data_IF_408203615304
#
_entry.id   IF_408203615304
#
_cell.length_a   1.000
_cell.length_b   1.000
_cell.length_c   1.000
_cell.angle_alpha   90.00
_cell.angle_beta   90.00
_cell.angle_gamma   90.00
#
_symmetry.space_group_name_H-M   'P 1'
#
loop_
_entity.id
_entity.type
_entity.pdbx_description
1 polymer ?
#
# COMPACT_ATOMS: atom_id res chain seq x y z
N UNK A 1 13.63 -30.23 17.41
CA UNK A 1 12.88 -30.92 17.64
C UNK A 1 11.53 -31.24 18.81
N UNK A 2 10.54 -31.08 18.87
CA UNK A 2 9.45 -31.38 20.38
C UNK A 2 9.17 -32.58 20.14
N UNK A 3 10.02 -33.05 21.92
CA UNK A 3 9.49 -34.77 21.77
C UNK A 3 8.25 -35.09 21.93
N UNK A 4 7.95 -36.46 22.23
CA UNK A 4 6.67 -37.02 22.39
C UNK A 4 6.59 -36.94 24.05
N UNK A 5 5.33 -36.60 24.46
CA UNK A 5 5.38 -36.77 25.66
C UNK A 5 4.92 -38.02 26.08
N UNK A 6 5.81 -38.80 27.15
CA UNK A 6 5.83 -39.57 28.08
C UNK A 6 4.17 -39.68 28.66
N UNK A 7 3.65 -41.24 28.14
CA UNK A 7 2.29 -41.55 28.41
C UNK A 7 1.22 -41.11 27.65
N UNK A 8 1.47 -40.43 26.35
CA UNK A 8 0.28 -39.65 25.72
C UNK A 8 0.77 -40.01 24.17
N UNK A 9 -0.33 -40.35 23.21
CA UNK A 9 0.04 -40.33 21.79
C UNK A 9 0.31 -39.20 21.15
N UNK A 10 1.88 -39.90 20.00
CA UNK A 10 2.31 -38.66 19.70
C UNK A 10 1.81 -38.43 18.58
N UNK A 11 2.10 -37.21 18.66
CA UNK A 11 1.10 -35.62 17.69
C UNK A 11 1.74 -36.09 16.74
N UNK A 12 1.21 -35.62 15.54
CA UNK A 12 2.17 -35.37 13.99
C UNK A 12 3.74 -34.81 14.21
N UNK A 13 3.81 -33.32 14.70
CA UNK A 13 5.02 -33.08 14.57
C UNK A 13 6.27 -33.48 16.07
N UNK A 14 5.67 -34.34 16.79
CA UNK A 14 6.72 -34.71 17.73
C UNK A 14 7.50 -35.94 16.99
N UNK A 15 8.81 -35.49 17.29
CA UNK A 15 10.06 -36.20 16.80
C UNK A 15 10.33 -35.97 15.46
N UNK A 16 9.61 -35.21 14.64
CA UNK A 16 9.78 -34.62 13.57
C UNK A 16 10.65 -33.34 13.85
N UNK A 17 12.19 -32.98 13.12
CA UNK A 17 12.58 -32.08 12.41
C UNK A 17 12.17 -31.12 11.48
N UNK A 18 11.76 -29.58 11.86
CA UNK A 18 10.95 -28.72 11.29
C UNK A 18 11.83 -27.34 11.51
N UNK A 19 11.54 -26.93 9.92
CA UNK A 19 11.69 -25.47 10.00
C UNK A 19 10.72 -24.29 10.51
N UNK A 20 9.57 -25.10 11.07
CA UNK A 20 8.46 -24.30 11.02
C UNK A 20 7.50 -23.92 9.74
N UNK A 21 6.86 -22.89 10.09
CA UNK A 21 5.21 -22.94 8.68
C UNK A 21 5.96 -21.13 8.42
N UNK A 22 6.10 -21.08 6.68
CA UNK A 22 6.37 -19.68 6.33
C UNK A 22 4.82 -18.89 6.28
N UNK A 23 5.03 -17.83 6.73
CA UNK A 23 4.07 -16.29 6.61
C UNK A 23 3.76 -16.26 5.11
N UNK A 24 2.49 -16.31 4.70
CA UNK A 24 2.54 -16.25 2.57
C UNK A 24 2.45 -14.41 2.75
N UNK A 25 2.11 -13.48 4.44
CA UNK A 25 2.05 -12.04 3.72
C UNK A 25 3.15 -11.31 4.00
N UNK A 26 4.59 -11.92 5.06
CA UNK A 26 5.56 -10.83 5.32
C UNK A 26 7.14 -12.28 5.41
N UNK A 27 6.52 -13.46 4.46
CA UNK A 27 7.96 -14.61 4.01
C UNK A 27 8.62 -14.71 4.83
N UNK A 28 8.46 -15.00 6.58
CA UNK A 28 9.65 -15.39 7.29
C UNK A 28 8.98 -17.01 7.75
N UNK A 29 9.89 -17.85 8.07
CA UNK A 29 9.68 -19.09 8.96
C UNK A 29 8.83 -19.09 10.30
N UNK A 30 7.67 -19.31 10.88
CA UNK A 30 6.83 -19.25 11.82
C UNK A 30 7.30 -20.48 12.61
N UNK A 31 6.92 -20.29 14.18
CA UNK A 31 7.40 -21.33 14.61
C UNK A 31 6.26 -21.03 16.02
N UNK A 32 4.81 -21.43 16.24
CA UNK A 32 3.80 -21.10 17.00
C UNK A 32 3.93 -19.21 16.32
N UNK A 33 3.73 -18.48 17.38
CA UNK A 33 3.38 -17.09 17.13
C UNK A 33 4.61 -16.44 16.81
N UNK A 34 6.24 -17.14 16.43
CA UNK A 34 7.23 -16.60 16.98
C UNK A 34 7.89 -16.50 15.44
N UNK A 35 8.88 -15.40 15.08
CA UNK A 35 9.45 -15.62 14.21
C UNK A 35 11.00 -16.58 14.22
N UNK A 36 11.46 -17.51 13.44
CA UNK A 36 12.19 -18.08 13.66
C UNK A 36 13.82 -17.72 13.21
N UNK A 37 13.89 -16.39 12.83
CA UNK A 37 15.30 -15.87 12.84
C UNK A 37 15.50 -14.90 14.28
N UNK A 38 14.26 -14.20 15.01
CA UNK A 38 14.34 -13.69 15.77
C UNK A 38 15.09 -14.34 17.12
N UNK A 39 14.03 -16.24 17.09
CA UNK A 39 14.80 -17.23 18.18
C UNK A 39 16.26 -17.16 18.02
N UNK A 40 16.94 -17.73 16.96
CA UNK A 40 17.76 -17.98 16.59
C UNK A 40 18.83 -17.06 17.01
N UNK A 41 18.44 -15.51 16.32
CA UNK A 41 19.59 -14.68 16.85
C UNK A 41 19.17 -14.57 18.35
N UNK A 42 18.45 -14.42 18.82
CA UNK A 42 18.45 -13.78 20.55
C UNK A 42 18.89 -15.04 21.32
N UNK A 43 19.19 -15.96 20.47
CA UNK A 43 20.07 -17.57 21.32
C UNK A 43 20.77 -17.77 20.95
N UNK A 44 21.71 -17.41 19.74
CA UNK A 44 23.18 -17.49 19.49
C UNK A 44 23.68 -16.10 18.85
N UNK A 45 23.18 -14.96 18.76
CA UNK A 45 24.08 -13.83 18.66
C UNK A 45 23.94 -12.65 19.72
N UNK A 46 24.98 -12.60 20.10
CA UNK A 46 24.74 -11.63 21.34
C UNK A 46 24.66 -9.92 20.81
N UNK A 47 24.35 -9.29 21.62
CA UNK A 47 24.66 -7.53 21.01
C UNK A 47 23.08 -7.25 21.09
N UNK A 48 22.04 -7.53 21.59
CA UNK A 48 21.02 -6.53 21.57
C UNK A 48 20.49 -6.57 22.85
N UNK A 49 20.70 -6.34 23.71
CA UNK A 49 20.61 -6.34 25.06
C UNK A 49 19.66 -5.22 25.45
N UNK A 50 19.31 -3.97 24.81
CA UNK A 50 18.67 -3.29 25.17
C UNK A 50 17.48 -3.01 23.95
N UNK A 51 17.24 -4.48 23.70
CA UNK A 51 16.37 -5.12 22.76
C UNK A 51 15.37 -4.06 21.28
N UNK A 52 16.15 -2.76 21.33
CA UNK A 52 16.52 -1.54 20.13
C UNK A 52 16.64 -2.25 18.57
N UNK A 53 17.36 -3.65 18.18
CA UNK A 53 17.76 -3.60 17.24
C UNK A 53 17.02 -4.71 16.19
N UNK A 54 16.96 -4.75 15.42
CA UNK A 54 15.98 -5.66 14.17
C UNK A 54 16.82 -6.84 13.93
N UNK A 55 16.59 -8.14 13.60
CA UNK A 55 17.03 -9.43 12.95
C UNK A 55 17.59 -8.72 11.48
N UNK A 56 18.68 -8.83 10.35
CA UNK A 56 19.05 -8.65 9.28
C UNK A 56 19.35 -10.32 8.66
N UNK A 57 18.80 -10.89 7.67
CA UNK A 57 19.31 -11.35 6.78
C UNK A 57 20.18 -11.02 5.49
N UNK A 58 21.39 -11.80 6.16
CA UNK A 58 22.70 -10.99 4.63
C UNK A 58 22.65 -11.75 3.53
N UNK A 59 21.98 -12.69 3.39
CA UNK A 59 21.58 -12.63 1.93
C UNK A 59 20.61 -12.35 1.33
N UNK A 60 19.43 -11.34 2.28
CA UNK A 60 17.83 -11.09 1.71
C UNK A 60 16.81 -12.43 1.76
N UNK A 61 17.30 -13.43 1.83
CA UNK A 61 16.58 -14.43 2.30
C UNK A 61 15.79 -14.97 3.60
N UNK A 62 14.85 -14.21 3.51
CA UNK A 62 13.93 -14.72 4.77
C UNK A 62 13.49 -15.89 5.29
N UNK A 63 13.70 -17.10 4.75
CA UNK A 63 13.86 -18.90 5.20
C UNK A 63 15.39 -19.25 5.13
N UNK A 64 16.41 -18.26 5.36
CA UNK A 64 17.26 -18.82 5.35
C UNK A 64 17.87 -18.49 6.76
N UNK A 65 17.62 -19.04 8.09
CA UNK A 65 17.47 -18.65 9.62
C UNK A 65 18.91 -19.62 10.00
N UNK A 66 19.75 -19.56 9.28
CA UNK A 66 21.05 -19.98 10.03
C UNK A 66 22.20 -19.08 10.81
N UNK A 67 22.67 -18.91 11.60
CA UNK A 67 23.39 -18.50 12.75
C UNK A 67 24.13 -17.16 12.08
N UNK A 68 24.95 -18.08 11.14
CA UNK A 68 25.85 -17.10 10.32
C UNK A 68 25.56 -16.87 9.15
N UNK A 69 24.21 -16.36 9.05
CA UNK A 69 23.47 -15.55 7.91
C UNK A 69 22.41 -14.50 8.76
N UNK A 70 22.71 -14.63 9.68
CA UNK A 70 21.86 -13.70 10.67
C UNK A 70 22.65 -12.48 11.60
N UNK A 71 22.27 -11.34 11.21
CA UNK A 71 23.30 -10.15 12.69
C UNK A 71 22.03 -9.33 13.31
N UNK A 72 22.51 -8.50 13.97
CA UNK A 72 21.83 -7.37 14.93
C UNK A 72 21.87 -6.39 13.78
N UNK A 73 21.16 -5.32 13.73
CA UNK A 73 21.58 -3.74 12.89
C UNK A 73 20.01 -3.26 13.53
N UNK A 74 20.56 -1.91 13.75
CA UNK A 74 19.50 -0.86 13.72
C UNK A 74 18.66 -0.99 12.39
N UNK A 75 17.12 -0.63 12.10
CA UNK A 75 16.65 -0.25 11.33
C UNK A 75 17.28 0.41 10.05
N UNK A 76 18.05 1.72 10.32
CA UNK A 76 19.10 2.20 9.82
C UNK A 76 20.05 1.51 8.69
N UNK A 77 21.00 1.03 9.70
CA UNK A 77 22.05 0.15 9.11
C UNK A 77 21.48 -1.25 7.98
N UNK A 78 20.52 -1.53 8.81
CA UNK A 78 20.16 -2.83 7.71
C UNK A 78 19.68 -2.37 6.65
N UNK A 79 18.80 -1.03 5.98
CA UNK A 79 18.92 -0.24 4.83
C UNK A 79 20.40 0.00 4.26
N UNK A 80 21.62 0.54 5.17
CA UNK A 80 22.69 1.20 4.20
C UNK A 80 23.77 -0.26 4.03
N UNK A 81 23.75 -0.69 5.17
CA UNK A 81 24.75 -2.44 5.25
C UNK A 81 23.99 -3.14 4.11
N UNK A 82 23.47 -3.19 3.53
CA UNK A 82 23.06 -3.96 2.90
C UNK A 82 23.35 -4.01 1.15
N UNK A 83 24.15 -4.25 0.29
CA UNK A 83 24.54 -3.54 -0.93
C UNK A 83 23.44 -3.82 -2.02
N UNK A 84 22.32 -4.70 -1.81
CA UNK A 84 21.55 -4.95 -2.71
C UNK A 84 19.79 -3.78 -2.17
N UNK A 85 19.49 -3.96 -1.03
CA UNK A 85 18.76 -2.91 -0.02
C UNK A 85 19.02 -1.80 -0.39
N UNK A 86 20.24 -1.44 0.00
CA UNK A 86 21.06 0.05 -0.42
C UNK A 86 20.43 1.04 -2.25
N UNK A 87 21.19 -0.70 -3.03
CA UNK A 87 21.21 -0.14 -4.14
C UNK A 87 19.16 0.19 -4.87
N UNK A 88 18.58 -0.98 -3.77
CA UNK A 88 17.22 -0.86 -4.70
C UNK A 88 16.66 0.69 -3.69
N UNK A 89 17.09 0.95 -2.54
CA UNK A 89 16.68 2.14 -1.87
C UNK A 89 16.77 3.83 -2.60
N UNK A 90 18.63 3.54 -3.17
CA UNK A 90 19.13 4.24 -4.47
C UNK A 90 17.89 4.88 -5.86
N UNK A 91 17.71 3.30 -6.11
CA UNK A 91 16.79 3.48 -7.29
C UNK A 91 15.75 4.34 -7.24
N UNK A 92 14.79 3.75 -5.95
CA UNK A 92 13.58 4.43 -5.48
C UNK A 92 13.79 5.41 -5.25
N UNK A 93 14.61 6.29 -4.59
CA UNK A 93 15.23 7.72 -4.34
C UNK A 93 15.71 8.43 -5.66
N UNK A 94 15.49 8.17 -7.03
CA UNK A 94 15.87 8.54 -8.25
C UNK A 94 17.43 8.85 -8.41
N UNK A 95 18.60 7.82 -8.02
CA UNK A 95 19.66 8.11 -7.87
C UNK A 95 20.14 8.56 -6.37
N UNK A 96 19.39 9.18 -5.40
CA UNK A 96 20.01 9.94 -4.32
C UNK A 96 19.74 9.29 -3.48
N UNK A 97 20.64 8.60 -2.72
CA UNK A 97 20.49 8.26 -1.20
C UNK A 97 19.80 8.91 -0.61
N UNK A 98 20.53 10.26 -0.61
CA UNK A 98 20.48 11.42 0.41
C UNK A 98 18.66 11.84 0.78
N UNK A 99 18.18 11.49 -0.04
CA UNK A 99 16.66 12.05 0.10
C UNK A 99 15.75 11.16 0.87
N UNK A 100 16.27 9.73 1.07
CA UNK A 100 16.04 8.38 2.11
C UNK A 100 16.68 8.63 3.20
N UNK A 101 18.07 9.33 3.48
CA UNK A 101 18.63 10.11 4.57
C UNK A 101 17.74 10.63 5.33
N UNK A 102 17.30 12.28 4.30
CA UNK A 102 16.97 13.29 5.13
C UNK A 102 15.41 12.92 4.87
N UNK A 103 14.56 11.72 4.59
CA UNK A 103 13.56 11.46 5.15
C UNK A 103 13.24 9.42 4.92
N UNK A 104 13.76 9.35 5.83
CA UNK A 104 13.04 7.63 5.80
C UNK A 104 11.96 6.72 5.27
N UNK A 105 10.86 7.48 5.67
CA UNK A 105 9.42 7.27 5.42
C UNK A 105 9.57 7.72 3.52
N UNK A 106 10.54 8.00 2.97
CA UNK A 106 10.12 8.37 1.18
C UNK A 106 9.90 7.18 0.78
N UNK A 107 10.26 5.69 1.37
CA UNK A 107 10.24 4.72 0.29
C UNK A 107 8.69 3.66 0.96
N UNK A 108 8.02 4.48 1.92
CA UNK A 108 6.51 3.92 2.11
C UNK A 108 5.83 4.35 1.09
N UNK A 109 6.06 4.90 0.22
CA UNK A 109 4.97 5.65 -0.72
C UNK A 109 5.34 4.97 -1.98
N UNK A 110 6.78 4.19 -2.08
CA UNK A 110 7.61 3.56 -3.43
C UNK A 110 7.63 2.07 -3.38
N UNK A 111 7.14 1.62 -2.63
CA UNK A 111 6.68 -0.54 -2.24
C UNK A 111 5.42 -0.36 -2.25
N UNK A 112 5.10 -0.17 -3.45
CA UNK A 112 3.65 -0.81 -4.09
C UNK A 112 3.83 -2.46 -3.52
N UNK A 113 2.56 -2.48 -3.58
CA UNK A 113 2.04 -4.16 -3.17
C UNK A 113 3.03 -5.65 -3.54
N UNK A 114 3.40 -4.73 -4.71
CA UNK A 114 3.96 -6.48 -5.08
C UNK A 114 5.18 -6.41 -4.38
N UNK A 115 5.61 -7.28 -3.05
CA UNK A 115 6.67 -8.19 -2.31
C UNK A 115 6.14 -9.57 -2.91
N UNK A 116 6.74 -9.70 -4.49
CA UNK A 116 6.40 -11.40 -4.72
C UNK A 116 7.68 -11.81 -4.11
N UNK A 117 7.25 -12.50 -2.96
CA UNK A 117 7.76 -13.26 -1.70
C UNK A 117 8.14 -14.99 -1.95
N UNK A 118 7.45 -15.43 -3.24
CA UNK A 118 6.87 -16.64 -3.67
C UNK A 118 8.15 -17.31 -3.66
N UNK A 119 8.99 -16.43 -4.52
CA UNK A 119 10.37 -17.34 -4.69
C UNK A 119 11.18 -17.58 -3.75
N UNK A 120 10.93 -16.85 -2.57
CA UNK A 120 11.50 -17.20 -1.21
C UNK A 120 11.49 -18.10 -0.80
N UNK A 121 12.22 -19.60 -0.54
CA UNK A 121 12.55 -21.00 0.26
C UNK A 121 13.21 -21.50 0.45
N UNK A 122 13.52 -22.38 1.60
CA UNK A 122 14.44 -23.31 2.14
C UNK A 122 15.25 -23.66 1.53
N UNK A 123 16.93 -23.30 1.64
CA UNK A 123 17.73 -23.33 0.79
C UNK A 123 18.95 -24.27 1.41
N UNK A 124 20.24 -24.86 0.54
CA UNK A 124 21.11 -25.67 0.95
C UNK A 124 22.05 -24.36 1.22
N UNK A 125 22.77 -24.54 2.28
CA UNK A 125 23.97 -24.20 2.32
C UNK A 125 24.91 -23.51 1.33
N UNK A 126 24.96 -24.40 0.15
CA UNK A 126 25.50 -24.67 -1.04
C UNK A 126 24.73 -22.96 -1.91
N UNK A 127 23.38 -23.56 -1.67
CA UNK A 127 22.53 -22.55 -2.77
C UNK A 127 22.75 -21.54 -2.33
N UNK A 128 22.59 -21.18 -0.93
CA UNK A 128 22.39 -19.90 -0.51
C UNK A 128 23.82 -19.22 -0.81
N UNK A 129 25.25 -19.90 -0.28
CA UNK A 129 26.12 -19.10 -1.51
C UNK A 129 25.93 -18.67 -2.75
N UNK A 130 25.98 -19.61 -3.66
CA UNK A 130 25.34 -19.05 -5.01
C UNK A 130 24.39 -18.00 -5.41
N UNK A 131 23.50 -17.91 -4.41
CA UNK A 131 22.54 -17.34 -4.48
C UNK A 131 22.68 -15.66 -4.00
N UNK A 132 23.68 -15.65 -2.90
CA UNK A 132 24.03 -14.43 -2.39
C UNK A 132 25.23 -13.97 -2.99
N UNK A 133 25.80 -15.01 -3.84
CA UNK A 133 26.97 -14.19 -5.07
C UNK A 133 26.61 -14.05 -6.30
N UNK A 134 25.10 -13.99 -6.47
CA UNK A 134 24.44 -13.45 -7.17
C UNK A 134 24.13 -12.41 -7.22
N UNK A 135 23.48 -12.19 -6.05
CA UNK A 135 22.88 -11.00 -5.65
C UNK A 135 23.99 -9.54 -5.32
N UNK A 136 24.61 -9.95 -4.76
CA UNK A 136 26.21 -9.54 -4.73
C UNK A 136 26.99 -8.82 -6.02
N UNK A 137 27.00 -10.16 -6.93
CA UNK A 137 27.02 -9.01 -8.43
C UNK A 137 26.50 -8.55 -8.68
N UNK A 138 24.79 -8.72 -9.25
CA UNK A 138 23.84 -7.69 -9.65
C UNK A 138 23.87 -6.24 -8.58
N UNK A 139 23.97 -6.40 -7.20
CA UNK A 139 24.46 -5.04 -6.42
C UNK A 139 25.50 -4.26 -6.91
N UNK A 140 27.17 -4.73 -7.50
CA UNK A 140 28.06 -4.30 -8.02
C UNK A 140 27.51 -3.85 -9.50
N UNK A 141 26.70 -4.57 -9.73
CA UNK A 141 26.80 -3.63 -11.43
C UNK A 141 26.23 -2.56 -11.09
N UNK A 142 26.70 -1.42 -12.31
CA UNK A 142 26.46 -0.01 -12.36
C UNK A 142 24.96 0.01 -13.22
N UNK A 143 24.09 1.11 -12.37
CA UNK A 143 22.70 1.38 -12.52
C UNK A 143 22.64 2.29 -14.21
N UNK A 144 22.16 1.01 -14.84
CA UNK A 144 22.27 1.63 -16.73
C UNK A 144 22.16 2.45 -16.95
N UNK A 145 21.04 3.77 -16.07
CA UNK A 145 20.46 4.69 -16.48
C UNK A 145 21.58 6.17 -16.27
N UNK A 146 22.88 5.82 -16.57
CA UNK A 146 24.12 6.49 -15.93
C UNK A 146 24.36 7.41 -17.74
N UNK A 147 23.51 6.79 -18.78
CA UNK A 147 23.86 8.00 -20.03
C UNK A 147 22.91 9.00 -19.40
N UNK A 148 22.44 9.61 -18.46
CA UNK A 148 21.73 10.51 -18.72
C UNK A 148 21.84 11.49 -17.80
N UNK A 149 23.31 11.15 -16.85
CA UNK A 149 23.29 11.92 -15.84
C UNK A 149 25.03 13.02 -16.13
N UNK A 150 26.00 12.96 -16.94
CA UNK A 150 27.38 13.60 -17.01
C UNK A 150 27.29 14.72 -17.35
N UNK A 151 25.90 15.58 -16.75
CA UNK A 151 26.02 17.09 -16.47
C UNK A 151 25.54 17.70 -15.36
N UNK A 152 25.49 16.73 -14.19
CA UNK A 152 25.39 18.01 -12.80
C UNK A 152 26.84 17.26 -11.91
N UNK A 153 27.81 18.18 -11.73
CA UNK A 153 28.32 18.29 -10.70
C UNK A 153 28.47 16.93 -9.12
N UNK A 154 29.81 16.89 -9.19
CA UNK A 154 30.32 16.14 -8.27
C UNK A 154 30.12 16.25 -6.85
N UNK A 155 28.98 15.34 -6.26
CA UNK A 155 28.92 15.10 -4.77
C UNK A 155 30.10 14.85 -4.03
N UNK A 156 30.37 15.85 -2.92
CA UNK A 156 31.36 15.94 -2.24
C UNK A 156 31.18 15.24 -0.98
N UNK A 157 30.07 14.67 -0.47
CA UNK A 157 29.67 14.34 1.12
C UNK A 157 29.39 13.44 1.21
N UNK A 158 29.14 11.60 0.33
CA UNK A 158 28.95 10.85 0.75
C UNK A 158 30.52 9.83 1.56
N UNK A 159 31.38 9.89 1.03
CA UNK A 159 32.72 9.82 1.51
C UNK A 159 33.47 10.09 2.64
N UNK A 160 33.09 11.59 2.63
CA UNK A 160 33.56 12.10 4.10
C UNK A 160 32.95 11.83 5.51
N UNK A 161 31.21 11.29 4.85
CA UNK A 161 30.41 10.78 6.15
C UNK A 161 30.81 9.51 6.34
N UNK A 162 31.67 8.24 5.61
CA UNK A 162 31.63 7.26 6.24
C UNK A 162 33.26 7.23 6.87
N UNK A 163 34.37 8.05 6.23
CA UNK A 163 35.49 8.06 7.18
C UNK A 163 35.29 8.98 8.55
N UNK A 164 33.66 9.47 8.73
CA UNK A 164 33.82 10.36 10.23
C UNK A 164 33.36 9.22 10.82
N UNK A 165 32.72 8.01 10.45
CA UNK A 165 31.98 6.95 11.36
C UNK A 165 33.32 6.01 11.07
N UNK A 166 34.26 5.80 11.42
CA UNK A 166 35.06 4.58 11.25
C UNK A 166 34.26 3.34 12.27
N UNK A 167 34.02 2.56 11.70
CA UNK A 167 33.66 1.36 12.65
C UNK A 167 34.84 0.82 13.21
N UNK A 168 35.36 0.21 14.02
CA UNK A 168 36.05 0.31 14.91
C UNK A 168 35.70 -1.66 14.70
N UNK A 169 36.57 -1.86 13.46
CA UNK A 169 36.60 -3.64 13.47
C UNK A 169 37.44 -3.94 14.82
N UNK A 170 36.91 -5.03 15.90
CA UNK A 170 37.69 -5.61 16.42
C UNK A 170 36.25 -6.87 17.10
N UNK A 171 36.46 -7.89 16.82
CA UNK A 171 35.67 -8.95 17.62
C UNK A 171 37.38 -9.21 18.43
N UNK A 172 37.17 -8.96 20.15
CA UNK A 172 38.13 -9.79 20.73
C UNK A 172 37.20 -9.80 22.38
N UNK A 173 36.85 -11.10 22.34
CA UNK A 173 36.46 -11.47 23.88
C UNK A 173 37.65 -11.72 25.16
N UNK A 174 37.32 -11.26 26.38
CA UNK A 174 36.55 -10.47 27.55
C UNK A 174 37.59 -9.76 28.57
N UNK A 175 37.44 -9.20 29.13
CA UNK A 175 37.07 -8.93 30.65
C UNK A 175 37.14 -7.71 31.02
N UNK A 176 35.89 -7.52 32.36
CA UNK A 176 35.81 -6.48 33.50
C UNK A 176 36.00 -5.24 33.14
N UNK A 177 35.15 -4.21 33.65
CA UNK A 177 35.16 -3.17 34.31
C UNK A 177 34.10 -2.71 34.90
N UNK A 178 33.91 -3.03 36.67
CA UNK A 178 33.00 -2.37 37.39
C UNK A 178 31.61 -1.34 36.67
N UNK A 179 30.45 -1.22 36.83
CA UNK A 179 29.66 -0.30 36.83
C UNK A 179 28.74 0.28 38.29
N UNK A 180 29.33 1.85 38.55
CA UNK A 180 28.88 1.78 39.15
C UNK A 180 27.56 2.87 38.94
N UNK A 181 26.47 2.90 39.55
CA UNK A 181 25.35 3.48 39.40
C UNK A 181 25.00 4.72 39.71
N UNK A 182 24.54 5.60 38.98
CA UNK A 182 23.56 6.88 39.53
C UNK A 182 22.18 6.85 39.16
N UNK A 183 21.64 7.13 40.06
CA UNK A 183 19.99 7.35 40.67
C UNK A 183 20.01 8.90 40.09
N UNK A 184 18.81 9.19 39.65
CA UNK A 184 17.77 10.51 39.88
C UNK A 184 16.75 10.29 39.76
N UNK A 185 15.66 10.52 40.93
CA UNK A 185 14.12 11.29 41.13
C UNK A 185 13.62 12.58 40.52
N UNK A 186 12.54 12.22 40.49
CA UNK A 186 11.36 13.56 40.80
C UNK A 186 9.54 13.25 40.23
N UNK A 187 9.52 13.27 41.73
CA UNK A 187 7.82 12.79 41.70
C UNK A 187 6.91 14.28 41.45
N UNK A 188 6.07 13.52 40.76
CA UNK A 188 4.10 14.37 40.97
C UNK A 188 3.39 13.50 41.47
N UNK A 189 2.19 13.41 41.74
CA UNK A 189 1.37 12.50 42.14
C UNK A 189 0.39 12.66 41.71
N UNK A 190 0.77 11.83 40.47
CA UNK A 190 -0.28 11.34 39.15
C UNK A 190 -1.56 10.45 39.27
N UNK A 191 -2.19 10.76 38.90
CA UNK A 191 -3.80 9.79 38.87
C UNK A 191 -3.19 8.73 38.44
N UNK A 192 -2.28 8.36 37.62
CA UNK A 192 -1.56 7.27 36.98
C UNK A 192 -0.96 6.33 37.94
N UNK A 193 -0.83 6.53 39.56
CA UNK A 193 -0.03 5.65 40.25
C UNK A 193 -1.13 4.63 41.05
N UNK A 194 -1.86 5.17 40.56
CA UNK A 194 -3.28 3.94 41.27
C UNK A 194 -3.24 3.37 39.97
N UNK A 195 -3.56 3.37 38.94
CA UNK A 195 -3.90 2.46 37.57
C UNK A 195 -2.36 2.05 37.47
N UNK A 196 -1.42 2.12 37.80
CA UNK A 196 -0.25 1.38 37.74
C UNK A 196 -0.11 0.45 38.73
N UNK A 197 -0.27 1.00 39.73
CA UNK A 197 -0.35 0.11 41.32
C UNK A 197 -1.19 -0.93 41.08
N UNK A 198 -2.62 -0.64 40.22
CA UNK A 198 -3.71 -1.44 40.12
C UNK A 198 -3.15 -3.01 38.92
N UNK A 199 -2.65 -2.32 37.81
CA UNK A 199 -1.84 -3.30 36.85
C UNK A 199 -0.89 -3.82 37.49
N UNK A 200 0.10 -3.60 38.46
CA UNK A 200 0.96 -4.31 39.15
C UNK A 200 0.72 -5.79 39.82
N UNK A 201 -0.40 -5.08 40.72
CA UNK A 201 -1.25 -6.05 41.52
C UNK A 201 -1.56 -6.83 40.55
N UNK A 202 -2.60 -6.70 38.88
CA UNK A 202 -3.23 -7.68 38.39
C UNK A 202 -2.48 -8.51 37.93
N UNK A 203 -0.90 -8.26 37.67
CA UNK A 203 0.04 -9.09 36.62
C UNK A 203 0.76 -9.71 38.13
N UNK A 204 0.32 -9.62 39.06
CA UNK A 204 0.95 -10.79 40.35
C UNK A 204 -0.08 -11.55 40.91
N UNK A 205 -0.79 -11.72 40.55
CA UNK A 205 -2.47 -12.43 40.62
C UNK A 205 -2.28 -14.11 39.96
N UNK A 206 -2.86 -15.14 40.52
CA UNK A 206 -2.53 -16.24 40.19
C UNK A 206 -3.60 -16.33 38.10
N UNK A 207 -2.95 -16.87 37.51
CA UNK A 207 -3.51 -17.12 36.38
C UNK A 207 -4.56 -17.02 36.02
N UNK A 208 -5.81 -17.27 36.90
CA UNK A 208 -6.66 -17.76 37.14
C UNK A 208 -8.30 -16.14 37.37
N UNK A 209 -7.18 -15.26 37.75
CA UNK A 209 -7.56 -14.19 37.91
C UNK A 209 -7.45 -13.00 36.57
N UNK A 210 -5.93 -13.19 36.37
CA UNK A 210 -5.30 -12.53 34.79
C UNK A 210 -6.53 -12.74 33.88
N UNK A 211 -7.18 -13.70 33.69
CA UNK A 211 -7.91 -13.68 32.20
C UNK A 211 -9.32 -12.70 32.65
N UNK A 212 -9.58 -12.31 33.51
CA UNK A 212 -10.62 -11.09 33.40
C UNK A 212 -10.48 -9.65 33.53
N UNK A 213 -9.11 -9.67 33.96
CA UNK A 213 -8.52 -8.14 34.01
C UNK A 213 -8.46 -7.36 33.02
N UNK A 214 -9.63 -6.39 32.39
CA UNK A 214 -9.59 -5.49 31.39
C UNK A 214 -8.51 -3.91 32.07
N UNK A 215 -7.87 -4.17 31.44
CA UNK A 215 -7.04 -2.76 31.44
C UNK A 215 -7.82 -1.55 31.28
N UNK A 216 -7.81 -0.49 32.64
CA UNK A 216 -9.15 0.16 32.27
C UNK A 216 -9.26 1.43 31.19
N UNK A 217 -7.81 1.81 30.84
CA UNK A 217 -7.15 2.21 29.51
C UNK A 217 -7.84 1.65 28.28
N UNK A 218 -7.93 -0.04 27.90
CA UNK A 218 -7.97 -0.22 27.17
C UNK A 218 -9.89 -0.45 26.90
N UNK A 219 -10.42 -0.50 28.21
CA UNK A 219 -11.89 -0.12 28.54
C UNK A 219 -12.20 1.00 27.79
N UNK A 220 -12.12 2.03 28.59
CA UNK A 220 -12.57 3.10 27.52
C UNK A 220 -11.88 3.59 26.01
N UNK A 221 -10.83 2.34 25.66
CA UNK A 221 -10.53 3.20 24.44
C UNK A 221 -11.21 1.92 23.65
N UNK A 222 -11.91 0.93 24.02
CA UNK A 222 -13.29 0.32 23.48
C UNK A 222 -14.79 0.81 23.45
N UNK A 223 -14.69 1.27 24.12
CA UNK A 223 -16.26 1.83 24.75
C UNK A 223 -16.07 3.25 23.80
N UNK A 224 -15.10 3.95 23.20
CA UNK A 224 -15.18 4.76 22.35
C UNK A 224 -15.63 4.57 20.91
N UNK A 225 -14.80 3.36 21.04
CA UNK A 225 -14.53 2.81 19.46
C UNK A 225 -16.19 2.39 19.30
N UNK A 226 -16.88 1.78 20.27
CA UNK A 226 -18.38 1.35 20.05
C UNK A 226 -19.30 2.64 20.10
N UNK A 227 -19.16 3.63 20.76
CA UNK A 227 -19.73 4.67 20.52
C UNK A 227 -19.87 5.21 19.10
N UNK A 228 -18.42 5.12 18.21
CA UNK A 228 -18.55 5.37 17.76
C UNK A 228 -18.96 5.07 16.14
N UNK A 229 -19.13 3.82 16.32
CA UNK A 229 -19.79 2.73 15.30
C UNK A 229 -21.26 3.18 15.69
N UNK A 230 -21.86 3.90 16.24
CA UNK A 230 -23.26 4.07 16.24
C UNK A 230 -23.65 5.43 15.47
N UNK A 231 -24.82 4.88 15.02
CA UNK A 231 -25.48 6.20 13.71
C UNK A 231 -25.98 7.61 14.70
N UNK A 232 -25.16 8.14 14.41
CA UNK A 232 -25.53 9.73 15.43
C UNK A 232 -26.20 10.85 14.45
N UNK A 233 -26.24 11.81 14.97
CA UNK A 233 -27.00 12.91 14.20
C UNK A 233 -25.54 13.93 14.16
N UNK A 234 -24.87 14.46 12.67
CA UNK A 234 -23.80 15.05 12.71
C UNK A 234 -24.16 16.77 13.25
N UNK A 235 -23.04 17.86 12.91
CA UNK A 235 -23.60 19.27 12.85
C UNK A 235 -24.41 20.03 11.69
N UNK A 236 -24.04 19.19 11.22
CA UNK A 236 -25.00 19.49 9.24
C UNK A 236 -26.64 18.79 9.70
N UNK A 237 -27.74 19.87 9.80
CA UNK A 237 -29.10 19.52 9.98
C UNK A 237 -29.15 18.66 8.95
N UNK A 238 -30.12 18.12 9.98
CA UNK A 238 -31.13 16.07 8.55
C UNK A 238 -29.93 15.30 8.39
N UNK A 239 -28.54 15.30 8.55
CA UNK A 239 -27.77 14.50 8.18
C UNK A 239 -27.08 13.48 9.73
N UNK A 240 -26.36 12.54 9.44
CA UNK A 240 -25.85 11.11 10.01
C UNK A 240 -24.37 10.56 9.98
N UNK A 241 -23.59 10.60 10.85
CA UNK A 241 -22.73 10.25 10.85
C UNK A 241 -22.23 8.90 11.42
N UNK A 242 -21.42 8.31 10.97
CA UNK A 242 -20.77 6.61 11.59
C UNK A 242 -19.14 6.82 11.21
N UNK A 243 -19.07 6.07 12.94
CA UNK A 243 -17.40 5.93 12.82
C UNK A 243 -16.49 6.76 12.79
N UNK A 244 -17.04 8.07 13.51
CA UNK A 244 -16.36 9.30 13.82
C UNK A 244 -16.64 9.78 15.38
N UNK A 245 -15.25 10.30 15.94
CA UNK A 245 -15.02 10.19 17.44
C UNK A 245 -15.87 11.50 17.78
N UNK A 246 -15.61 12.50 16.79
CA UNK A 246 -16.26 13.78 16.89
C UNK A 246 -17.68 14.04 16.21
N UNK A 247 -18.10 14.83 16.73
CA UNK A 247 -19.43 15.36 15.78
C UNK A 247 -18.58 16.25 13.93
N UNK A 248 -19.13 15.93 13.24
CA UNK A 248 -18.74 16.20 11.98
C UNK A 248 -19.82 17.24 11.41
N UNK A 249 -19.49 18.32 11.17
CA UNK A 249 -20.02 19.30 9.96
C UNK A 249 -19.78 18.82 8.53
N UNK A 250 -20.78 18.76 7.40
CA UNK A 250 -20.52 18.18 5.70
C UNK A 250 -21.18 19.28 4.87
N UNK A 251 -20.14 20.37 4.60
CA UNK A 251 -20.52 21.40 4.21
C UNK A 251 -21.11 21.34 2.92
N UNK A 252 -20.96 20.26 2.17
CA UNK A 252 -21.53 19.95 0.90
C UNK A 252 -22.20 19.48 0.93
N UNK A 253 -23.19 18.69 1.81
CA UNK A 253 -23.90 18.24 1.87
C UNK A 253 -25.34 18.89 1.29
N UNK A 254 -26.70 18.40 0.29
CA UNK A 254 -27.50 18.89 -0.30
C UNK A 254 -28.45 19.15 0.84
N UNK A 255 -28.96 20.80 0.69
CA UNK A 255 -29.88 20.88 1.80
C UNK A 255 -31.02 20.11 1.43
N UNK A 256 -31.64 20.00 0.57
CA UNK A 256 -32.81 19.09 0.23
C UNK A 256 -32.45 17.79 -0.41
N UNK A 257 -32.63 16.44 0.51
CA UNK A 257 -32.34 14.98 0.21
C UNK A 257 -33.30 14.91 -1.29
N UNK A 258 -33.46 15.78 -2.22
CA UNK A 258 -34.26 15.50 -3.52
C UNK A 258 -33.04 15.58 -4.75
N UNK A 259 -33.27 13.83 -5.01
CA UNK A 259 -32.37 13.16 -6.09
C UNK A 259 -30.95 12.34 -5.78
N UNK A 260 -31.04 11.85 -4.68
CA UNK A 260 -30.25 10.69 -3.76
C UNK A 260 -28.95 11.36 -3.73
N UNK A 261 -27.77 9.77 -4.14
CA UNK A 261 -27.28 9.99 -4.15
C UNK A 261 -26.04 10.80 -5.14
N UNK A 262 -27.36 10.38 -6.54
CA UNK A 262 -26.48 11.47 -7.91
C UNK A 262 -26.53 13.54 -7.40
N UNK A 263 -27.62 13.64 -6.69
CA UNK A 263 -28.02 15.03 -6.74
C UNK A 263 -26.46 15.18 -5.79
N UNK A 264 -26.12 14.50 -4.69
CA UNK A 264 -25.39 14.84 -3.52
C UNK A 264 -23.73 14.78 -5.04
N UNK A 265 -23.19 13.65 -5.80
CA UNK A 265 -22.16 13.46 -6.24
C UNK A 265 -22.13 14.51 -7.33
N UNK A 266 -23.25 15.52 -7.33
CA UNK A 266 -23.03 16.80 -8.58
C UNK A 266 -22.16 17.97 -7.43
N UNK A 267 -22.28 17.89 -6.22
CA UNK A 267 -21.38 18.79 -5.24
C UNK A 267 -20.26 18.71 -4.89
N UNK A 268 -20.21 17.39 -5.54
CA UNK A 268 -18.26 17.33 -4.71
C UNK A 268 -17.39 17.42 -5.90
N UNK A 269 -16.37 18.28 -5.60
CA UNK A 269 -15.23 18.54 -6.65
C UNK A 269 -13.71 18.40 -6.13
N UNK A 270 -12.97 17.77 -6.51
CA UNK A 270 -11.55 17.63 -5.52
C UNK A 270 -11.09 18.85 -4.88
N UNK A 271 -10.66 18.79 -3.69
CA UNK A 271 -10.04 20.20 -3.76
C UNK A 271 -11.01 20.97 -2.40
N UNK A 272 -12.33 20.70 -2.68
CA UNK A 272 -13.28 21.28 -1.57
C UNK A 272 -13.63 20.28 -0.55
N UNK A 273 -13.80 21.48 1.12
CA UNK A 273 -13.72 21.08 2.14
C UNK A 273 -14.95 20.21 2.23
N UNK A 274 -15.23 19.07 2.50
CA UNK A 274 -16.26 18.21 2.59
C UNK A 274 -16.55 17.85 4.02
N UNK A 275 -15.90 17.96 4.49
CA UNK A 275 -16.03 17.76 6.47
C UNK A 275 -15.40 18.85 7.27
N UNK A 276 -15.35 19.13 8.37
CA UNK A 276 -15.24 19.91 9.62
C UNK A 276 -15.35 19.42 10.49
N UNK A 277 -14.56 19.21 11.39
CA UNK A 277 -14.78 18.55 12.73
C UNK A 277 -15.52 19.62 13.61
N UNK A 278 -16.19 18.92 14.80
CA UNK A 278 -16.05 20.09 16.22
C UNK A 278 -15.41 20.99 16.83
N UNK A 279 -14.04 20.78 16.19
CA UNK A 279 -12.25 21.23 17.23
C UNK A 279 -12.23 22.39 15.73
N UNK A 280 -12.66 22.41 14.56
CA UNK A 280 -12.37 22.65 13.62
C UNK A 280 -11.65 22.51 12.32
N UNK A 281 -11.09 21.12 12.83
CA UNK A 281 -10.11 20.42 11.78
C UNK A 281 -11.02 20.39 10.10
N UNK A 282 -10.16 20.87 9.19
CA UNK A 282 -10.70 20.86 7.57
C UNK A 282 -10.52 19.75 6.97
N UNK A 283 -11.15 19.01 6.51
CA UNK A 283 -10.81 17.69 5.46
C UNK A 283 -11.32 17.77 3.87
N UNK A 284 -10.13 17.91 3.28
CA UNK A 284 -10.44 18.28 1.60
C UNK A 284 -10.18 16.94 0.93
N UNK A 285 -11.28 17.06 -0.65
CA UNK A 285 -11.01 16.06 -1.10
C UNK A 285 -9.93 15.97 -2.09
N UNK A 286 -9.61 14.70 -2.08
CA UNK A 286 -8.31 14.00 -2.82
C UNK A 286 -8.81 13.26 -3.62
N UNK A 287 -9.92 12.21 -3.50
CA UNK A 287 -10.51 11.60 -4.75
C UNK A 287 -11.75 11.14 -4.52
N UNK A 288 -12.78 10.75 -5.31
CA UNK A 288 -14.01 10.86 -5.57
C UNK A 288 -14.77 9.65 -6.49
N UNK A 289 -15.32 8.78 -6.05
CA UNK A 289 -16.24 7.71 -6.81
C UNK A 289 -17.30 6.75 -6.39
N UNK A 290 -17.49 6.02 -7.48
CA UNK A 290 -18.84 5.41 -6.93
C UNK A 290 -18.30 3.64 -6.08
N UNK A 291 -18.82 3.41 -4.84
CA UNK A 291 -18.59 1.70 -4.99
C UNK A 291 -18.88 1.25 -6.04
N UNK A 292 -18.49 -0.13 -6.56
CA UNK A 292 -19.13 -0.79 -7.12
C UNK A 292 -20.32 -1.11 -7.17
N UNK A 293 -20.66 -1.73 -5.77
CA UNK A 293 -21.93 -1.58 -5.64
C UNK A 293 -22.89 -0.75 -6.14
N UNK A 294 -22.80 0.65 -6.45
CA UNK A 294 -23.21 1.56 -6.70
C UNK A 294 -24.15 2.08 -5.94
N UNK A 295 -24.50 2.09 -4.21
CA UNK A 295 -25.19 2.28 -3.38
C UNK A 295 -24.50 3.28 -2.46
N UNK A 296 -23.03 3.60 -2.67
CA UNK A 296 -21.97 4.31 -2.12
C UNK A 296 -21.36 5.47 -2.93
N UNK A 297 -21.05 6.45 -2.53
CA UNK A 297 -20.13 7.79 -2.75
C UNK A 297 -18.99 7.47 -1.83
N UNK A 298 -17.92 7.06 -2.23
CA UNK A 298 -16.29 7.06 -1.40
C UNK A 298 -15.56 8.18 -1.95
N UNK A 299 -15.86 8.71 -1.02
CA UNK A 299 -14.61 10.05 -0.66
C UNK A 299 -13.22 9.96 -0.17
N UNK A 300 -12.30 9.96 -0.49
CA UNK A 300 -10.78 10.07 -0.15
C UNK A 300 -10.89 11.55 0.43
N UNK A 301 -10.38 11.79 1.24
CA UNK A 301 -9.80 12.62 2.33
C UNK A 301 -8.54 12.95 3.25
N UNK A 302 -8.26 14.04 2.95
CA UNK A 302 -6.80 14.57 3.72
C UNK A 302 -7.31 15.87 4.89
N UNK A 303 -6.53 15.72 5.67
CA UNK A 303 -6.39 17.01 7.04
C UNK A 303 -5.09 17.68 6.03
N UNK A 304 -5.07 18.60 5.64
CA UNK A 304 -3.10 19.03 5.80
C UNK A 304 -2.31 19.17 7.38
N UNK A 305 -2.96 19.95 8.36
CA UNK A 305 -2.74 20.18 9.10
C UNK A 305 -1.92 18.68 10.14
N UNK A 306 -3.02 17.97 10.43
CA UNK A 306 -2.99 16.64 11.23
C UNK A 306 -2.09 15.72 10.18
N UNK A 307 -1.52 15.42 9.03
CA UNK A 307 -1.00 14.94 8.10
C UNK A 307 -2.11 12.98 8.24
N UNK A 308 -3.40 13.45 8.29
CA UNK A 308 -4.29 12.80 8.78
C UNK A 308 -5.04 12.48 7.15
N UNK A 309 -5.04 11.41 6.69
CA UNK A 309 -6.10 10.58 5.61
C UNK A 309 -6.76 9.54 5.94
N UNK A 310 -8.12 9.71 5.12
CA UNK A 310 -8.94 8.20 5.35
C UNK A 310 -10.21 8.69 4.45
N UNK A 311 -11.41 7.88 4.37
CA UNK A 311 -12.37 7.61 3.46
C UNK A 311 -13.68 7.89 4.40
N UNK A 312 -14.31 8.43 3.47
CA UNK A 312 -15.75 8.64 3.95
C UNK A 312 -16.56 8.29 3.02
N UNK A 313 -17.62 7.23 3.23
CA UNK A 313 -18.18 6.62 2.75
C UNK A 313 -20.01 7.30 3.12
N UNK A 314 -20.49 7.88 1.61
CA UNK A 314 -21.59 8.43 1.76
C UNK A 314 -22.73 7.57 1.34
N UNK A 315 -23.92 7.58 1.76
CA UNK A 315 -25.30 6.89 1.76
C UNK A 315 -26.04 7.29 1.73
N UNK A 316 -27.16 7.24 0.71
CA UNK A 316 -28.51 8.00 0.81
C UNK A 316 -29.43 6.53 2.02
N UNK A 317 -30.24 6.72 2.96
CA UNK A 317 -31.11 5.95 3.29
C UNK A 317 -32.54 6.58 4.12
N UNK A 318 -33.67 6.11 4.13
CA UNK A 318 -34.73 6.55 3.88
C UNK A 318 -34.75 7.95 4.37
N UNK A 319 -34.48 8.39 2.95
CA UNK A 319 -34.58 10.09 2.78
C UNK A 319 -33.53 10.94 3.45
N UNK A 320 -32.14 10.53 4.01
CA UNK A 320 -31.22 10.90 4.67
C UNK A 320 -30.25 10.75 4.40
N UNK A 321 -29.14 11.44 4.08
CA UNK A 321 -27.52 11.32 3.90
C UNK A 321 -26.66 10.77 5.13
N UNK A 322 -26.14 9.44 4.93
CA UNK A 322 -25.29 8.96 6.14
C UNK A 322 -23.62 9.09 5.72
N UNK A 323 -22.96 9.73 6.43
CA UNK A 323 -21.67 9.97 6.71
C UNK A 323 -21.27 9.00 7.27
N UNK A 324 -20.18 7.91 6.83
CA UNK A 324 -19.58 6.69 7.69
C UNK A 324 -17.99 6.56 7.30
N UNK A 325 -17.18 6.97 8.25
CA UNK A 325 -15.98 6.60 8.77
C UNK A 325 -15.41 5.35 7.79
N UNK A 326 -15.12 4.99 6.94
CA UNK A 326 -14.45 3.85 6.26
C UNK A 326 -12.83 3.53 5.92
N UNK A 327 -12.74 2.14 5.58
CA UNK A 327 -11.81 1.59 5.05
C UNK A 327 -12.02 2.21 3.21
N UNK A 328 -10.64 1.85 2.23
CA UNK A 328 -10.84 1.83 1.38
C UNK A 328 -12.04 0.62 0.82
N UNK A 329 -12.99 0.69 -0.30
CA UNK A 329 -13.51 0.09 -0.91
C UNK A 329 -12.98 0.41 -2.53
N UNK A 330 -13.55 -0.93 -3.79
CA UNK A 330 -12.95 -0.77 -4.94
C UNK A 330 -14.27 -0.47 -5.91
N UNK A 331 -13.96 1.08 -6.41
CA UNK A 331 -14.78 1.95 -7.18
C UNK A 331 -14.01 2.46 -8.34
N UNK A 332 -15.23 2.85 -9.11
CA UNK A 332 -15.36 3.71 -10.65
C UNK A 332 -14.71 5.41 -9.88
N UNK A 333 -13.42 5.47 -10.24
CA UNK A 333 -13.11 6.69 -9.64
C UNK A 333 -13.76 7.80 -10.79
N UNK A 334 -14.35 8.97 -10.36
CA UNK A 334 -14.73 10.05 -10.98
C UNK A 334 -13.63 10.56 -12.13
N UNK A 335 -13.90 11.01 -13.13
CA UNK A 335 -13.16 11.85 -13.88
C UNK A 335 -13.27 12.91 -13.74
N UNK A 336 -13.86 14.24 -14.87
CA UNK A 336 -14.62 15.35 -14.75
C UNK A 336 -15.96 15.46 -14.36
N UNK A 337 -16.77 14.42 -14.24
CA UNK A 337 -17.78 14.17 -13.72
C UNK A 337 -18.47 13.08 -13.11
N UNK A 338 -19.28 13.18 -12.47
CA UNK A 338 -19.75 11.91 -11.66
C UNK A 338 -20.44 10.79 -12.27
N UNK A 339 -20.82 10.97 -13.56
CA UNK A 339 -21.32 10.18 -14.51
C UNK A 339 -20.30 9.70 -15.67
N UNK A 340 -19.19 9.92 -15.81
CA UNK A 340 -17.99 9.76 -16.54
C UNK A 340 -16.95 9.32 -15.21
N UNK A 341 -16.46 7.79 -15.43
CA UNK A 341 -15.83 6.94 -14.52
C UNK A 341 -14.82 6.47 -15.29
N UNK A 342 -13.46 5.97 -14.23
CA UNK A 342 -12.67 5.18 -14.61
C UNK A 342 -12.70 4.21 -13.45
N UNK A 343 -11.96 2.91 -14.02
CA UNK A 343 -11.59 2.24 -13.39
C UNK A 343 -10.07 1.51 -13.94
N UNK A 344 -9.37 0.23 -12.92
CA UNK A 344 -8.18 -0.44 -13.36
C UNK A 344 -6.94 0.32 -13.47
N UNK A 345 -6.97 1.61 -13.35
CA UNK A 345 -5.81 2.74 -13.58
C UNK A 345 -5.35 3.75 -11.90
N UNK A 346 -3.92 3.91 -12.23
CA UNK A 346 -4.11 4.72 -10.88
C UNK A 346 -4.03 6.31 -11.25
N UNK A 347 -3.34 6.44 -12.32
CA UNK A 347 -3.94 7.74 -12.69
C UNK A 347 -5.02 8.39 -13.25
N UNK A 348 -5.17 9.68 -12.72
CA UNK A 348 -6.13 10.20 -13.05
C UNK A 348 -6.27 10.67 -14.25
N UNK A 349 -7.35 10.17 -15.56
CA UNK A 349 -7.74 10.80 -16.41
C UNK A 349 -9.08 11.14 -16.87
N UNK A 350 -9.02 11.94 -18.03
CA UNK A 350 -10.32 12.39 -18.37
C UNK A 350 -10.32 12.69 -19.60
N UNK A 351 -11.43 12.43 -20.35
CA UNK A 351 -12.36 11.77 -21.89
C UNK A 351 -12.72 12.90 -22.31
N UNK A 352 -12.05 13.75 -22.79
CA UNK A 352 -12.81 15.05 -23.51
C UNK A 352 -14.00 15.29 -24.33
N UNK A 353 -14.45 14.19 -24.88
CA UNK A 353 -15.15 13.84 -26.15
C UNK A 353 -16.20 12.98 -25.08
N UNK A 354 -16.10 12.30 -23.88
CA UNK A 354 -17.42 11.98 -23.09
C UNK A 354 -18.18 12.92 -22.52
N UNK A 355 -19.23 12.91 -23.36
CA UNK A 355 -20.17 13.69 -22.69
C UNK A 355 -20.64 13.71 -21.02
N UNK A 356 -20.47 14.84 -20.63
CA UNK A 356 -20.24 15.19 -18.88
C UNK A 356 -21.28 14.28 -18.28
N UNK A 357 -22.76 14.86 -18.83
CA UNK A 357 -24.18 13.92 -18.36
C UNK A 357 -23.82 12.09 -18.35
N UNK A 358 -23.25 11.96 -18.78
CA UNK A 358 -22.69 10.29 -19.42
C UNK A 358 -23.99 9.70 -19.98
N UNK A 359 -24.64 10.73 -21.20
CA UNK A 359 -26.46 9.89 -22.01
C UNK A 359 -25.93 9.63 -23.24
N UNK A 360 -24.66 9.16 -23.54
CA UNK A 360 -24.11 8.68 -24.24
C UNK A 360 -24.59 7.11 -24.60
N UNK A 361 -24.83 6.64 -25.90
CA UNK A 361 -25.18 5.18 -25.98
C UNK A 361 -23.49 5.04 -26.58
N UNK A 362 -22.82 3.87 -26.10
CA UNK A 362 -22.16 3.14 -26.86
C UNK A 362 -21.69 2.96 -28.68
N UNK A 363 -22.74 3.29 -29.15
CA UNK A 363 -22.99 3.38 -30.91
C UNK A 363 -22.69 4.90 -31.09
N UNK A 364 -23.24 5.55 -30.06
CA UNK A 364 -23.17 7.22 -30.51
C UNK A 364 -21.39 7.70 -30.13
N UNK A 365 -21.12 7.07 -29.12
CA UNK A 365 -19.52 7.01 -28.61
C UNK A 365 -18.77 6.26 -29.55
N UNK A 366 -19.16 5.32 -30.38
CA UNK A 366 -17.85 4.76 -31.03
C UNK A 366 -18.18 5.70 -32.36
N UNK A 367 -20.00 6.45 -32.88
CA UNK A 367 -19.75 7.50 -34.18
C UNK A 367 -18.55 8.76 -33.66
N UNK A 368 -18.00 8.89 -32.82
CA UNK A 368 -17.60 10.23 -32.33
C UNK A 368 -16.08 9.85 -32.27
N UNK A 369 -15.59 8.75 -31.86
CA UNK A 369 -14.02 8.09 -31.59
C UNK A 369 -13.47 7.54 -32.68
N UNK A 370 -13.29 8.71 -33.49
CA UNK A 370 -13.08 8.50 -35.14
C UNK A 370 -11.37 8.30 -34.98
N UNK A 371 -10.35 7.56 -36.01
CA UNK A 371 -8.82 7.95 -35.66
C UNK A 371 -8.41 8.70 -35.87
N UNK A 372 -7.64 9.00 -35.25
CA UNK A 372 -6.17 9.74 -34.39
C UNK A 372 -7.08 11.33 -33.68
N UNK A 373 -8.65 11.12 -33.14
CA UNK A 373 -9.08 11.89 -32.37
C UNK A 373 -8.65 11.93 -31.01
N UNK A 374 -8.39 13.03 -30.24
CA UNK A 374 -7.98 13.18 -28.50
C UNK A 374 -9.26 12.03 -27.72
N UNK A 375 -8.59 11.12 -27.40
CA UNK A 375 -9.68 10.51 -26.57
C UNK A 375 -9.56 10.52 -25.11
N UNK A 376 -8.28 10.92 -24.53
CA UNK A 376 -8.04 10.63 -23.53
C UNK A 376 -7.12 11.60 -23.00
N UNK A 377 -7.03 11.81 -21.63
CA UNK A 377 -5.95 13.15 -21.47
C UNK A 377 -5.27 12.97 -19.87
N UNK A 378 -4.21 12.75 -19.35
CA UNK A 378 -3.90 12.73 -18.28
C UNK A 378 -2.64 13.75 -18.02
N UNK A 379 -1.84 13.68 -16.76
CA UNK A 379 -0.82 14.74 -16.27
C UNK A 379 0.68 14.10 -17.28
N UNK A 380 0.76 12.85 -18.03
CA UNK A 380 1.69 12.35 -18.67
C UNK A 380 1.30 12.58 -20.40
N UNK A 381 0.67 11.84 -20.34
CA UNK A 381 0.60 12.06 -21.75
C UNK A 381 -1.02 12.39 -22.45
N UNK A 382 -1.26 12.71 -23.47
CA UNK A 382 -2.60 12.68 -24.35
C UNK A 382 -2.39 11.32 -25.27
N UNK A 383 -3.91 10.42 -25.18
CA UNK A 383 -4.22 9.41 -26.02
C UNK A 383 -4.92 9.86 -26.96
N UNK A 384 -4.95 9.04 -28.29
CA UNK A 384 -5.65 9.24 -29.25
C UNK A 384 -6.02 7.64 -29.75
N UNK A 385 -7.45 8.04 -30.84
CA UNK A 385 -7.75 6.92 -30.87
C UNK A 385 -7.19 6.17 -32.36
N UNK A 386 -6.53 4.67 -32.45
CA UNK A 386 -6.44 4.33 -33.11
C UNK A 386 -7.26 3.43 -34.01
N UNK A 387 -8.52 2.35 -33.35
CA UNK A 387 -9.24 1.77 -33.90
C UNK A 387 -10.16 1.70 -32.43
N UNK A 388 -11.34 1.46 -33.37
CA UNK A 388 -12.35 1.14 -32.01
C UNK A 388 -13.96 0.02 -32.27
N UNK A 389 -14.45 -0.65 -31.58
CA UNK A 389 -15.37 -1.67 -32.32
C UNK A 389 -16.36 -1.93 -30.62
N UNK A 390 -17.36 -1.85 -31.07
CA UNK A 390 -18.25 -2.37 -30.22
C UNK A 390 -18.73 -4.22 -30.10
N UNK A 391 -18.01 -4.76 -28.92
CA UNK A 391 -18.02 -6.42 -28.68
C UNK A 391 -18.54 -6.42 -27.66
N UNK A 392 -18.75 -7.48 -27.20
CA UNK A 392 -18.89 -8.67 -25.74
C UNK A 392 -18.69 -8.92 -25.09
N UNK A 393 -18.45 -8.55 -23.28
CA UNK A 393 -18.26 -9.00 -22.57
C UNK A 393 -17.76 -10.41 -22.72
N UNK A 394 -17.42 -11.09 -21.57
CA UNK A 394 -17.15 -12.51 -21.38
C UNK A 394 -18.58 -12.72 -20.93
N UNK A 395 -19.41 -12.05 -20.33
CA UNK A 395 -20.85 -12.27 -19.66
C UNK A 395 -21.66 -11.48 -21.12
N UNK A 396 -21.48 -11.61 -21.54
CA UNK A 396 -22.34 -10.99 -23.08
C UNK A 396 -22.64 -9.69 -23.12
N UNK A 397 -22.31 -8.75 -22.02
CA UNK A 397 -22.82 -7.45 -22.28
C UNK A 397 -21.76 -6.60 -23.47
N UNK A 398 -22.61 -5.60 -23.86
CA UNK A 398 -22.15 -4.99 -25.06
C UNK A 398 -20.74 -3.88 -24.40
N UNK A 399 -19.83 -4.06 -25.14
CA UNK A 399 -18.57 -3.03 -24.80
C UNK A 399 -18.08 -2.62 -25.90
N UNK A 400 -17.35 -1.25 -25.52
CA UNK A 400 -16.95 -0.52 -26.63
C UNK A 400 -15.02 -0.67 -26.29
N UNK A 401 -14.85 -0.87 -27.45
CA UNK A 401 -13.36 -1.25 -26.96
C UNK A 401 -12.33 -0.18 -27.70
N UNK A 402 -11.49 0.30 -27.49
CA UNK A 402 -10.47 1.18 -27.85
C UNK A 402 -9.30 1.43 -27.63
N UNK A 403 -8.42 1.05 -28.99
CA UNK A 403 -7.10 1.31 -28.94
C UNK A 403 -6.40 2.52 -29.31
N UNK A 404 -5.88 3.08 -28.22
CA UNK A 404 -5.31 4.52 -27.97
C UNK A 404 -3.51 4.41 -28.05
N UNK A 405 -3.31 5.18 -28.86
CA UNK A 405 -2.03 6.32 -29.53
C UNK A 405 -1.41 6.93 -28.37
N UNK A 406 -0.77 7.05 -27.65
CA UNK A 406 0.61 7.77 -26.56
C UNK A 406 2.15 8.15 -27.27
N UNK A 407 1.86 9.18 -27.55
CA UNK A 407 3.27 9.53 -28.74
C UNK A 407 4.39 9.87 -27.30
N UNK A 408 3.84 10.55 -26.50
CA UNK A 408 4.83 11.11 -25.21
C UNK A 408 5.26 9.87 -23.69
N UNK A 409 3.89 8.63 -24.54
CA UNK A 409 4.56 7.65 -23.48
C UNK A 409 5.85 6.84 -23.72
N UNK A 410 6.35 5.84 -22.99
CA UNK A 410 7.40 5.22 -22.94
C UNK A 410 6.65 3.83 -23.96
N UNK A 411 5.50 3.50 -23.63
CA UNK A 411 4.69 2.43 -24.20
C UNK A 411 3.25 3.28 -24.96
N UNK A 412 3.69 3.05 -26.05
CA UNK A 412 2.78 4.24 -26.75
C UNK A 412 1.26 3.56 -27.41
N UNK A 413 1.14 2.41 -26.71
CA UNK A 413 -0.04 2.01 -27.21
C UNK A 413 -0.32 1.90 -25.78
N UNK A 414 -2.17 1.46 -25.70
CA UNK A 414 -3.35 1.05 -25.08
C UNK A 414 -4.17 0.49 -25.25
N UNK A 415 -4.79 -0.53 -24.51
CA UNK A 415 -6.66 -0.63 -24.72
C UNK A 415 -7.01 -0.05 -23.47
N UNK A 416 -8.52 0.53 -23.83
CA UNK A 416 -9.39 0.93 -23.45
C UNK A 416 -10.47 0.25 -23.77
N UNK A 417 -11.46 -0.56 -22.40
CA UNK A 417 -12.90 -0.59 -22.26
C UNK A 417 -13.74 0.09 -21.71
N UNK A 418 -14.85 0.50 -22.56
CA UNK A 418 -15.85 1.23 -22.22
C UNK A 418 -16.92 0.84 -22.58
N UNK A 419 -17.82 0.70 -21.19
CA UNK A 419 -19.38 0.46 -21.02
C UNK A 419 -20.23 1.29 -20.33
N UNK A 420 -21.56 1.32 -20.57
CA UNK A 420 -22.45 1.72 -19.52
C UNK A 420 -23.19 1.38 -18.47
N UNK A 421 -22.98 1.83 -17.22
CA UNK A 421 -23.44 0.65 -16.28
C UNK A 421 -24.39 2.08 -15.39
N UNK A 422 -25.39 1.56 -14.73
CA UNK A 422 -26.39 2.56 -13.90
C UNK A 422 -26.64 3.89 -14.80
N UNK A 423 -26.50 4.07 -16.23
CA UNK A 423 -26.54 5.31 -16.76
C UNK A 423 -25.10 5.98 -16.64
N UNK A 424 -24.23 5.69 -16.32
CA UNK A 424 -23.20 6.36 -16.38
C UNK A 424 -22.04 5.45 -17.61
N UNK A 425 -20.90 6.35 -18.17
CA UNK A 425 -20.24 5.69 -18.75
C UNK A 425 -18.67 5.43 -17.76
N UNK A 426 -18.33 4.12 -18.06
CA UNK A 426 -17.21 3.46 -17.31
C UNK A 426 -16.21 3.44 -18.40
N UNK A 427 -14.83 3.92 -18.63
CA UNK A 427 -13.75 3.62 -19.37
C UNK A 427 -12.53 2.82 -17.99
N UNK A 428 -12.84 1.14 -18.12
CA UNK A 428 -11.90 0.55 -17.79
C UNK A 428 -10.42 0.28 -18.62
N UNK A 429 -9.63 1.55 -18.11
CA UNK A 429 -8.31 1.35 -18.40
C UNK A 429 -7.67 0.06 -18.38
N UNK A 430 -7.22 -0.56 -19.60
CA UNK A 430 -6.67 -1.88 -20.01
C UNK A 430 -4.68 -1.67 -19.78
N UNK A 431 -4.30 -2.68 -20.67
CA UNK A 431 -2.94 -3.00 -20.80
C UNK A 431 -2.46 -1.62 -21.40
N UNK A 432 -0.51 -1.21 -21.18
CA UNK A 432 -0.02 -0.60 -21.94
C UNK A 432 1.26 -1.75 -22.70
N UNK A 433 1.41 -1.21 -24.13
CA UNK A 433 2.05 -1.62 -25.20
C UNK A 433 3.28 -1.28 -25.76
N UNK A 434 4.54 -1.39 -26.05
CA UNK A 434 5.43 -0.48 -26.63
C UNK A 434 5.01 -0.77 -28.26
N UNK A 435 4.69 -1.56 -28.40
CA UNK A 435 4.41 -1.84 -30.52
C UNK A 435 2.62 -1.94 -30.58
N UNK A 436 2.64 -1.53 -31.61
CA UNK A 436 1.03 -1.80 -31.98
C UNK A 436 0.60 -2.84 -32.25
N UNK A 437 1.34 -3.51 -32.46
CA UNK A 437 1.35 -5.07 -32.81
C UNK A 437 0.44 -6.01 -31.52
N UNK A 438 1.00 -5.65 -30.78
CA UNK A 438 0.76 -6.59 -29.47
C UNK A 438 -0.74 -5.59 -29.25
N UNK A 439 -1.15 -4.61 -29.28
CA UNK A 439 -2.67 -4.08 -29.59
C UNK A 439 -3.11 -4.85 -30.31
N UNK A 440 -2.91 -4.60 -31.43
CA UNK A 440 -3.60 -5.35 -32.77
C UNK A 440 -4.06 -6.94 -32.51
N UNK A 441 -3.23 -7.50 -31.70
CA UNK A 441 -2.86 -9.10 -31.32
C UNK A 441 -4.60 -9.18 -30.00
N UNK A 442 -4.20 -7.87 -29.79
CA UNK A 442 -5.48 -8.34 -27.83
C UNK A 442 -6.84 -7.84 -29.22
N UNK A 443 -6.57 -6.71 -29.77
CA UNK A 443 -8.22 -6.84 -30.44
C UNK A 443 -8.09 -7.96 -31.50
N UNK A 444 -7.36 -8.74 -32.37
CA UNK A 444 -8.25 -10.18 -32.82
C UNK A 444 -8.33 -11.24 -31.96
N UNK A 445 -7.36 -11.33 -30.64
CA UNK A 445 -7.72 -12.04 -29.59
C UNK A 445 -9.44 -11.90 -29.22
N UNK A 446 -9.91 -10.57 -28.84
CA UNK A 446 -11.34 -10.11 -28.87
C UNK A 446 -12.02 -10.21 -29.43
N UNK A 447 -11.95 -10.17 -30.98
CA UNK A 447 -12.64 -10.76 -31.97
C UNK A 447 -12.91 -12.27 -32.25
N UNK A 448 -12.41 -12.88 -31.15
CA UNK A 448 -12.05 -14.54 -31.74
C UNK A 448 -11.19 -14.94 -33.06
N UNK A 449 -10.57 -13.79 -33.59
CA UNK A 449 -9.48 -14.27 -34.82
C UNK A 449 -8.44 -14.49 -34.48
N UNK A 450 -8.17 -15.15 -35.52
CA UNK A 450 -7.24 -15.97 -35.53
C UNK A 450 -5.64 -15.04 -35.34
N UNK A 451 -4.75 -14.89 -34.84
CA UNK A 451 -3.51 -14.33 -34.96
C UNK A 451 -2.31 -15.09 -35.28
N UNK A 452 -1.72 -14.59 -36.22
CA UNK A 452 -0.20 -15.03 -36.05
C UNK A 452 0.85 -14.98 -35.40
N UNK A 453 0.70 -16.38 -34.44
CA UNK A 453 1.72 -16.70 -32.81
C UNK A 453 2.93 -16.37 -33.74
N UNK A 454 3.63 -16.80 -34.75
CA UNK A 454 5.05 -16.45 -35.25
C UNK A 454 5.23 -15.22 -35.61
N UNK A 455 4.42 -14.04 -35.78
CA UNK A 455 4.58 -12.73 -35.56
C UNK A 455 5.53 -12.09 -34.27
N UNK A 456 6.28 -11.91 -34.63
CA UNK A 456 7.55 -11.27 -32.95
C UNK A 456 7.37 -10.07 -32.98
N UNK A 457 6.65 -9.85 -31.28
CA UNK A 457 5.92 -8.91 -31.03
C UNK A 457 6.61 -8.09 -29.84
N UNK A 458 7.33 -7.17 -29.91
CA UNK A 458 8.71 -6.28 -28.61
C UNK A 458 7.63 -6.83 -27.16
N UNK A 459 6.56 -6.43 -26.62
CA UNK A 459 6.11 -6.98 -25.33
C UNK A 459 6.13 -8.23 -25.12
N UNK A 460 6.70 -9.60 -26.10
CA UNK A 460 6.73 -10.82 -25.94
C UNK A 460 8.01 -10.64 -25.35
N UNK A 461 9.14 -9.84 -25.06
CA UNK A 461 10.30 -10.00 -24.61
C UNK A 461 10.21 -9.30 -23.13
N UNK A 462 9.22 -8.49 -22.44
CA UNK A 462 9.37 -7.55 -21.52
C UNK A 462 8.27 -8.45 -20.03
#
# INVERSE_FOLDING_TARGET
>A
MRHAREGKKARKLDNVWTFGTKDKTRGYMMISSHRVHIVVAKAFIPGNEDGKMVVDHIDTNRCNNRVENLRWLTKLENVLLNEATLKRVTYLCGGDINKFIENPSCLQDLTGDNQDIMWMRTVSAEEAKLAFARISSWAKRPISSFKMMKKREKTKDFEDWLKKHEIKDTNSFPENRNVEKQNASTEEPNSDKKAWEEFRRALTTPRTEQSEYKNPMMKESEERDMSAKEKKKSLTEGTFQIGFYEKMQFPLCPIEATGGLDSYAKELQIGDVIAKSEKGDEYTIISLGWTTEWNTIQVGVKNKEKRASFYIHIKYEEGVYVHSKGEYRDQYRFCDSPNVLQCRASTQCYFPICPKEGNITLEEYADVLKKDVLFEKNQYCDGYVIDREITQSKDGLPVLYIGVYMPDSIKKYADVIVFVENGKVVHQIGSTYFDEKALQRSFCKLRGQKWNDDEVVADDYC
#
